data_IF_201245918492
#
_entry.id   IF_201245918492
#
_cell.length_a   1.000
_cell.length_b   1.000
_cell.length_c   1.000
_cell.angle_alpha   90.00
_cell.angle_beta   90.00
_cell.angle_gamma   90.00
#
_symmetry.space_group_name_H-M   'P 1'
#
loop_
_entity.id
_entity.type
_entity.pdbx_description
1 polymer ?
#
# COMPACT_ATOMS: atom_id res chain seq x y z
N UNK A 1 0.74 -5.02 16.61
CA UNK A 1 -1.23 -3.58 16.21
C UNK A 1 -2.15 -4.07 16.11
N UNK A 2 -2.47 -5.06 14.97
CA UNK A 2 -3.42 -5.86 14.50
C UNK A 2 -4.23 -6.86 14.52
N UNK A 3 -3.67 -7.78 16.16
CA UNK A 3 -4.25 -8.36 16.99
C UNK A 3 -5.14 -7.52 17.75
N UNK A 4 -4.71 -6.46 18.03
CA UNK A 4 -5.62 -5.23 19.39
C UNK A 4 -6.83 -4.41 18.72
N UNK A 5 -6.73 -4.70 17.12
CA UNK A 5 -7.97 -4.01 16.69
C UNK A 5 -9.12 -4.52 15.99
N UNK A 6 -9.05 -5.83 16.64
CA UNK A 6 -9.96 -6.62 16.09
C UNK A 6 -10.57 -6.88 14.74
N UNK A 7 -9.52 -6.89 13.87
CA UNK A 7 -9.57 -7.05 12.98
C UNK A 7 -9.89 -8.46 12.22
N UNK A 8 -10.89 -9.32 11.00
CA UNK A 8 -10.65 -10.13 10.98
C UNK A 8 -9.71 -10.95 9.92
N UNK A 9 -9.42 -12.20 9.65
CA UNK A 9 -8.36 -12.97 9.15
C UNK A 9 -8.07 -12.27 7.71
N UNK A 10 -8.52 -11.74 7.21
CA UNK A 10 -8.53 -11.39 5.79
C UNK A 10 -8.18 -10.05 5.98
N UNK A 11 -8.79 -8.81 6.49
CA UNK A 11 -8.02 -7.85 7.58
C UNK A 11 -6.75 -7.88 7.29
N UNK A 12 -6.00 -8.72 8.38
CA UNK A 12 -5.03 -8.95 8.92
C UNK A 12 -3.71 -9.44 7.97
N UNK A 13 -4.43 -10.08 6.76
CA UNK A 13 -3.25 -10.80 5.91
C UNK A 13 -3.48 -9.28 4.86
N UNK A 14 -4.28 -8.66 4.41
CA UNK A 14 -4.52 -7.24 3.64
C UNK A 14 -3.37 -6.75 4.48
N UNK A 15 -3.26 -6.61 5.52
CA UNK A 15 -2.50 -5.39 6.67
C UNK A 15 -1.13 -6.05 6.41
N UNK A 16 -0.88 -7.53 6.65
CA UNK A 16 0.67 -7.93 6.60
C UNK A 16 0.83 -7.47 5.16
N UNK A 17 0.04 -7.89 4.24
CA UNK A 17 0.48 -7.97 2.42
C UNK A 17 0.91 -6.26 2.32
N UNK A 18 0.21 -5.94 2.58
CA UNK A 18 0.33 -4.03 2.60
C UNK A 18 1.65 -3.53 3.40
N UNK A 19 1.52 -4.35 4.43
CA UNK A 19 3.46 -3.60 5.31
C UNK A 19 4.53 -4.31 4.51
N UNK A 20 4.30 -5.58 3.68
CA UNK A 20 5.91 -5.88 3.12
C UNK A 20 6.05 -5.10 1.54
N UNK A 21 4.71 -4.52 1.23
CA UNK A 21 5.38 -4.03 -0.31
C UNK A 21 5.41 -2.32 0.21
N UNK A 22 4.63 -1.55 1.40
CA UNK A 22 4.26 -0.20 1.53
C UNK A 22 4.78 0.63 0.69
N UNK A 23 6.26 0.43 0.43
CA UNK A 23 7.47 1.34 -0.24
C UNK A 23 7.66 1.38 -1.53
N UNK A 24 7.00 0.49 -1.83
CA UNK A 24 7.70 -0.45 -3.45
C UNK A 24 7.73 0.89 -4.81
N UNK A 25 6.96 2.23 -4.39
CA UNK A 25 6.73 2.59 -5.32
C UNK A 25 7.78 4.05 -5.78
N UNK A 26 8.83 3.53 -4.17
CA UNK A 26 10.06 4.48 -4.34
C UNK A 26 11.00 4.34 -5.08
N UNK A 27 11.08 3.00 -5.92
CA UNK A 27 11.58 2.41 -6.81
C UNK A 27 11.44 2.90 -8.12
N UNK A 28 10.38 3.24 -8.82
CA UNK A 28 9.87 3.68 -9.75
C UNK A 28 11.08 5.47 -10.31
N UNK A 29 11.40 5.41 -11.39
CA UNK A 29 11.87 6.36 -11.64
C UNK A 29 10.85 7.78 -11.72
N UNK A 30 9.20 7.93 -11.92
CA UNK A 30 8.21 8.99 -11.47
C UNK A 30 7.85 9.16 -10.15
N UNK A 31 8.49 8.34 -9.01
CA UNK A 31 8.21 9.12 -8.10
C UNK A 31 9.57 10.05 -7.38
N UNK A 32 10.66 9.29 -8.00
CA UNK A 32 11.84 9.84 -7.88
C UNK A 32 11.94 11.33 -8.44
N UNK A 33 11.01 11.86 -9.53
CA UNK A 33 10.89 13.16 -10.50
C UNK A 33 10.13 13.84 -10.07
N UNK A 34 8.52 13.48 -9.29
CA UNK A 34 7.49 13.73 -8.13
C UNK A 34 6.88 13.28 -6.82
N UNK A 35 7.75 13.82 -5.88
CA UNK A 35 7.45 13.55 -4.74
C UNK A 35 6.17 13.33 -4.65
N UNK A 36 5.23 14.32 -4.50
CA UNK A 36 3.46 14.33 -4.72
C UNK A 36 2.84 12.91 -5.09
N UNK A 37 3.68 12.48 -5.86
CA UNK A 37 3.04 11.47 -6.47
C UNK A 37 3.42 9.82 -5.57
N UNK A 38 3.78 9.73 -4.81
CA UNK A 38 4.02 8.51 -3.42
C UNK A 38 2.57 8.62 -3.03
N UNK A 39 2.38 6.51 -3.06
CA UNK A 39 1.24 6.45 -2.26
C UNK A 39 0.04 6.61 -3.31
N UNK A 40 0.20 7.20 -4.09
CA UNK A 40 -0.86 7.32 -5.08
C UNK A 40 -0.45 6.20 -6.30
N UNK A 41 1.01 6.52 -7.31
CA UNK A 41 1.54 5.30 -7.55
C UNK A 41 1.58 4.56 -7.35
N UNK A 42 1.87 3.68 -6.01
CA UNK A 42 2.13 2.84 -4.92
C UNK A 42 0.52 1.79 -5.27
N UNK A 43 -0.47 2.76 -5.08
CA UNK A 43 -1.63 1.86 -5.22
C UNK A 43 -2.02 1.48 -6.90
N UNK A 44 -1.19 2.57 -7.67
CA UNK A 44 -1.55 2.23 -8.93
C UNK A 44 -0.82 0.81 -9.80
N UNK A 45 0.50 1.09 -8.99
CA UNK A 45 1.19 -0.19 -9.76
C UNK A 45 0.74 -1.77 -8.60
N UNK A 46 0.00 -1.42 -7.63
CA UNK A 46 -0.24 -2.51 -7.01
C UNK A 46 -0.95 -3.14 -7.22
N UNK A 47 -2.55 -2.55 -7.89
CA UNK A 47 -3.42 -3.24 -8.53
C UNK A 47 -2.84 -3.47 -10.38
N UNK A 48 -2.08 -3.09 -10.52
CA UNK A 48 -1.93 -3.41 -12.29
C UNK A 48 -1.08 -4.63 -12.08
N UNK A 49 -0.17 -4.64 -10.38
CA UNK A 49 1.05 -6.54 -10.06
C UNK A 49 -0.48 -7.55 -9.83
N UNK A 50 -1.46 -7.31 -9.50
CA UNK A 50 -3.08 -7.92 -9.16
C UNK A 50 -2.64 -8.25 -7.80
N UNK A 51 -2.08 -7.10 -6.76
CA UNK A 51 -3.12 -7.43 -5.16
C UNK A 51 -4.34 -7.07 -5.32
N UNK A 52 -4.70 -7.18 -4.15
CA UNK A 52 -6.03 -7.04 -3.89
C UNK A 52 -6.39 -5.31 -3.74
N UNK A 53 -7.75 -5.01 -3.81
CA UNK A 53 -7.74 -4.07 -3.95
C UNK A 53 -7.96 -2.88 -1.97
N UNK A 54 -7.73 -3.81 -1.31
CA UNK A 54 -7.68 -3.69 0.45
C UNK A 54 -6.23 -3.10 0.26
N UNK A 55 -5.43 -4.31 -0.25
CA UNK A 55 -3.94 -3.68 0.00
C UNK A 55 -3.33 -2.65 -1.00
N UNK A 56 -3.64 -2.27 -1.90
CA UNK A 56 -3.59 -1.27 -2.27
C UNK A 56 -3.78 -0.28 -1.80
N UNK A 57 -5.30 -0.09 -1.80
CA UNK A 57 -6.27 1.24 -0.62
C UNK A 57 -4.82 1.10 0.38
N UNK A 58 -4.66 0.59 1.19
CA UNK A 58 -3.61 0.68 2.40
C UNK A 58 -2.49 1.23 1.99
N UNK A 59 -1.40 1.01 0.88
CA UNK A 59 -0.73 1.42 0.22
C UNK A 59 -0.77 2.67 -0.18
N UNK A 60 -1.58 3.29 -0.39
CA UNK A 60 -2.12 4.92 -0.86
C UNK A 60 -2.28 5.28 0.76
N UNK A 61 -3.12 4.64 1.22
CA UNK A 61 -3.78 5.49 2.50
C UNK A 61 -2.67 6.06 3.75
N UNK A 62 -1.79 4.71 3.75
CA UNK A 62 -0.69 5.67 4.87
C UNK A 62 0.72 6.13 4.66
N UNK A 63 0.44 6.96 3.12
CA UNK A 63 1.16 8.19 3.27
C UNK A 63 -0.14 9.34 2.99
N UNK A 64 -1.57 9.57 3.49
CA UNK A 64 -2.57 10.13 4.15
C UNK A 64 -2.34 11.04 5.45
N UNK A 65 -2.36 12.06 5.86
CA UNK A 65 -1.79 12.75 7.14
C UNK A 65 -2.81 12.45 8.16
#
# INVERSE_FOLDING_TARGET
>A
MAEKAGLTAEEKAAVARAAEIYKFDLLTGMVGEFDELQGIMGEKYALLAGEDEAVATAIREHYLP
#
